data_IF_753658412457
#
_entry.id   IF_753658412457
#
_cell.length_a   1.000
_cell.length_b   1.000
_cell.length_c   1.000
_cell.angle_alpha   90.00
_cell.angle_beta   90.00
_cell.angle_gamma   90.00
#
_symmetry.space_group_name_H-M   'P 1'
#
loop_
_entity.id
_entity.type
_entity.pdbx_description
1 polymer ?
#
# COMPACT_ATOMS: atom_id res chain seq x y z
N UNK A 1 -53.66 -32.35 -0.01
CA UNK A 1 -55.16 -32.31 1.41
C UNK A 1 -54.06 -32.90 2.22
N UNK A 2 -54.27 -32.25 3.93
CA UNK A 2 -54.41 -32.61 4.90
C UNK A 2 -53.26 -33.53 5.46
N UNK A 3 -52.61 -33.14 6.50
CA UNK A 3 -52.75 -33.17 7.65
C UNK A 3 -52.71 -34.02 8.90
N UNK A 4 -52.08 -34.02 10.10
CA UNK A 4 -52.04 -35.03 11.31
C UNK A 4 -50.68 -35.56 11.38
N UNK A 5 -50.08 -35.03 12.71
CA UNK A 5 -50.27 -35.07 14.03
C UNK A 5 -49.96 -36.41 15.11
N UNK A 6 -49.43 -36.78 15.69
CA UNK A 6 -49.75 -37.46 16.86
C UNK A 6 -48.59 -37.10 18.07
N UNK A 7 -48.41 -37.42 19.40
CA UNK A 7 -49.20 -36.88 20.84
C UNK A 7 -48.19 -37.65 21.46
N UNK A 8 -47.18 -36.77 22.21
CA UNK A 8 -46.83 -36.62 23.84
C UNK A 8 -46.31 -38.19 24.53
N UNK A 9 -45.83 -38.12 25.81
CA UNK A 9 -45.72 -37.02 26.89
C UNK A 9 -43.75 -36.81 27.91
N UNK A 10 -44.04 -35.99 28.23
CA UNK A 10 -43.06 -35.50 29.79
C UNK A 10 -42.55 -36.51 31.02
N UNK A 11 -41.22 -36.21 31.38
CA UNK A 11 -41.63 -36.47 32.73
C UNK A 11 -39.95 -35.03 33.06
N UNK A 12 -39.95 -34.11 33.81
CA UNK A 12 -39.92 -33.67 34.92
C UNK A 12 -38.64 -34.12 35.93
N UNK A 13 -38.01 -33.33 35.80
CA UNK A 13 -37.43 -32.83 37.17
C UNK A 13 -36.30 -31.48 37.38
N UNK A 14 -36.52 -30.65 38.48
CA UNK A 14 -36.02 -29.43 38.70
C UNK A 14 -35.13 -29.40 39.63
N UNK A 15 -33.99 -28.59 39.45
CA UNK A 15 -33.18 -27.88 40.71
C UNK A 15 -32.78 -26.93 39.85
N UNK A 16 -32.53 -25.72 40.68
CA UNK A 16 -32.03 -24.24 40.48
C UNK A 16 -30.69 -24.04 41.59
N UNK A 17 -29.94 -23.07 41.16
CA UNK A 17 -29.23 -22.57 42.46
C UNK A 17 -29.67 -20.87 42.53
N UNK A 18 -29.57 -20.27 43.18
CA UNK A 18 -29.90 -19.05 43.90
C UNK A 18 -28.92 -17.56 42.88
N UNK A 19 -29.01 -16.70 42.93
CA UNK A 19 -28.11 -15.60 42.80
C UNK A 19 -28.22 -14.49 44.07
N UNK A 20 -27.41 -14.37 44.71
CA UNK A 20 -27.52 -13.38 45.43
C UNK A 20 -26.15 -12.11 44.64
N UNK A 21 -26.58 -11.08 45.32
CA UNK A 21 -25.61 -9.79 44.62
C UNK A 21 -24.84 -9.29 45.70
N UNK A 22 -23.45 -9.64 45.19
CA UNK A 22 -22.08 -8.52 46.02
C UNK A 22 -21.94 -7.27 45.85
N UNK A 23 -22.22 -6.55 46.96
CA UNK A 23 -21.84 -5.05 47.34
C UNK A 23 -20.61 -4.70 46.57
N UNK A 24 -20.22 -3.68 45.57
CA UNK A 24 -18.77 -3.48 45.91
C UNK A 24 -18.84 -1.84 46.19
N UNK A 25 -18.61 -1.53 47.55
CA UNK A 25 -18.12 -0.37 48.36
C UNK A 25 -17.00 0.26 47.97
N UNK A 26 -17.41 1.73 47.60
CA UNK A 26 -16.34 2.48 47.51
C UNK A 26 -15.07 2.74 48.52
N UNK A 27 -14.02 3.00 47.51
CA UNK A 27 -12.88 3.37 48.46
C UNK A 27 -12.15 4.33 47.81
N UNK A 28 -11.75 5.44 48.51
CA UNK A 28 -11.44 6.58 48.25
C UNK A 28 -10.36 6.93 47.62
N UNK A 29 -9.60 7.85 47.22
CA UNK A 29 -8.63 8.56 46.94
C UNK A 29 -7.48 8.14 47.39
N UNK A 30 -6.18 8.39 46.96
CA UNK A 30 -4.63 8.80 47.35
C UNK A 30 -4.07 9.27 46.94
N UNK A 31 -3.67 10.85 46.65
CA UNK A 31 -2.84 11.41 46.38
C UNK A 31 -1.58 11.08 46.74
N UNK A 32 -0.91 11.36 45.32
CA UNK A 32 0.43 11.38 45.16
C UNK A 32 0.63 13.13 44.72
N UNK A 33 1.22 13.40 46.14
CA UNK A 33 1.94 14.99 46.09
C UNK A 33 3.06 14.96 46.27
N UNK A 34 3.99 16.20 45.50
CA UNK A 34 4.87 16.94 45.27
C UNK A 34 5.69 16.88 46.88
N UNK A 35 6.94 16.30 46.71
CA UNK A 35 8.03 17.22 47.84
C UNK A 35 9.36 17.40 46.82
N UNK A 36 10.31 17.93 45.95
CA UNK A 36 10.54 19.03 46.69
C UNK A 36 11.51 19.30 47.56
N UNK A 37 12.38 20.09 47.39
CA UNK A 37 13.99 21.04 48.53
C UNK A 37 15.18 19.96 48.24
N UNK A 38 15.96 20.60 47.62
CA UNK A 38 16.69 21.95 47.73
C UNK A 38 17.95 22.45 47.25
N UNK A 39 18.30 23.14 46.24
CA UNK A 39 18.79 24.33 46.66
C UNK A 39 20.73 23.98 47.01
N UNK A 40 21.15 24.74 46.55
CA UNK A 40 21.06 26.06 46.53
C UNK A 40 22.99 26.57 45.32
N UNK A 41 22.97 27.69 44.76
CA UNK A 41 23.97 28.56 44.54
C UNK A 41 25.51 28.34 44.13
N UNK A 42 26.15 29.43 43.22
CA UNK A 42 25.35 30.76 42.74
C UNK A 42 26.78 30.99 42.07
N UNK A 43 26.40 32.42 41.06
CA UNK A 43 27.27 33.77 40.49
C UNK A 43 28.35 33.35 40.07
N UNK A 44 29.25 34.35 39.07
CA UNK A 44 28.91 35.45 38.63
C UNK A 44 29.13 35.64 37.12
N UNK A 45 28.44 36.33 36.32
CA UNK A 45 28.76 38.26 36.57
C UNK A 45 29.52 37.97 34.94
N UNK A 46 29.65 38.58 33.48
CA UNK A 46 29.69 40.39 33.59
C UNK A 46 29.09 40.72 32.10
N UNK A 47 28.38 41.53 31.82
CA UNK A 47 28.39 42.41 30.43
C UNK A 47 29.63 43.61 30.28
N UNK A 48 29.32 43.38 28.38
CA UNK A 48 28.99 45.04 28.37
C UNK A 48 29.44 45.48 26.50
N UNK A 49 28.55 45.80 26.22
CA UNK A 49 28.48 46.68 24.67
C UNK A 49 28.80 47.88 25.14
N UNK A 50 29.31 49.12 23.88
CA UNK A 50 28.51 49.35 22.77
C UNK A 50 29.81 50.27 22.01
N UNK A 51 29.01 50.34 20.64
CA UNK A 51 29.25 52.13 19.68
C UNK A 51 28.92 51.10 18.32
N UNK A 52 27.44 52.04 18.28
CA UNK A 52 27.26 53.44 17.40
C UNK A 52 27.71 53.84 15.85
N UNK A 53 27.00 53.73 15.08
CA UNK A 53 26.47 55.06 14.39
C UNK A 53 25.79 55.03 13.17
N UNK A 54 24.66 55.90 13.87
CA UNK A 54 23.78 56.61 12.52
C UNK A 54 23.55 57.09 11.39
N UNK A 55 22.84 57.18 10.07
CA UNK A 55 22.17 58.18 9.69
C UNK A 55 21.26 58.23 8.58
N UNK A 56 19.76 59.21 9.05
CA UNK A 56 19.03 58.73 8.51
C UNK A 56 18.80 60.17 7.27
N UNK A 57 17.93 59.80 6.45
CA UNK A 57 17.30 61.12 5.25
C UNK A 57 17.88 62.04 4.33
N UNK A 58 16.98 62.38 3.11
CA UNK A 58 16.00 63.18 2.90
C UNK A 58 15.90 63.23 1.13
N UNK A 59 14.31 63.01 0.96
CA UNK A 59 13.21 63.33 -0.14
C UNK A 59 13.67 63.84 -1.48
N UNK A 60 12.73 64.53 -2.52
CA UNK A 60 11.26 64.28 -2.84
C UNK A 60 10.82 64.26 -4.06
N UNK A 61 10.55 64.02 -4.60
CA UNK A 61 9.62 63.89 -6.28
C UNK A 61 9.89 64.83 -7.44
N UNK A 62 9.38 64.61 -8.60
CA UNK A 62 9.35 65.21 -9.73
C UNK A 62 8.40 64.32 -10.51
N UNK A 63 7.45 64.76 -11.02
CA UNK A 63 6.80 64.40 -11.98
C UNK A 63 7.10 64.60 -13.50
N UNK A 64 6.50 63.68 -13.99
CA UNK A 64 6.45 64.27 -15.32
C UNK A 64 5.90 63.20 -16.76
N UNK A 65 5.10 63.28 -17.30
CA UNK A 65 4.36 62.67 -17.80
C UNK A 65 4.68 62.26 -19.54
N UNK A 66 5.05 61.24 -20.54
CA UNK A 66 4.74 60.97 -21.63
C UNK A 66 3.81 60.05 -21.86
N UNK A 67 3.04 59.95 -22.84
CA UNK A 67 1.99 59.25 -23.31
C UNK A 67 2.66 58.31 -24.72
N UNK A 68 3.02 57.53 -24.64
CA UNK A 68 2.69 56.92 -26.37
C UNK A 68 1.51 55.56 -25.79
N UNK A 69 0.86 55.60 -27.04
CA UNK A 69 -0.37 54.44 -27.29
C UNK A 69 0.53 53.92 -28.39
N UNK A 70 0.25 52.33 -28.12
CA UNK A 70 0.42 51.33 -28.70
C UNK A 70 -0.88 50.31 -28.59
N UNK A 71 -1.53 50.17 -29.43
CA UNK A 71 -3.03 49.53 -29.89
C UNK A 71 -2.20 47.94 -30.16
N UNK A 72 -2.28 47.07 -29.18
CA UNK A 72 -1.80 45.40 -29.35
C UNK A 72 -3.23 45.21 -28.72
N UNK A 73 -4.42 44.27 -30.13
CA UNK A 73 -4.37 43.65 -30.11
C UNK A 73 -4.70 42.07 -28.67
N UNK A 74 -5.91 42.45 -27.72
CA UNK A 74 -6.14 41.35 -26.99
C UNK A 74 -6.63 40.39 -27.69
N UNK A 75 -6.05 39.24 -28.36
CA UNK A 75 -6.16 37.69 -28.20
C UNK A 75 -6.71 37.04 -27.11
N UNK A 76 -7.98 36.35 -27.41
CA UNK A 76 -8.37 35.64 -25.96
C UNK A 76 -7.48 34.84 -25.03
N UNK A 77 -6.55 34.00 -24.14
CA UNK A 77 -7.07 33.11 -23.58
C UNK A 77 -7.45 33.07 -21.93
N UNK A 78 -8.87 31.62 -22.22
CA UNK A 78 -9.23 31.42 -21.40
C UNK A 78 -8.10 30.32 -20.73
N UNK A 79 -7.77 30.81 -19.15
CA UNK A 79 -6.67 30.21 -18.74
C UNK A 79 -7.40 29.09 -17.69
N UNK A 80 -7.63 27.59 -18.71
CA UNK A 80 -7.57 26.58 -18.06
C UNK A 80 -6.38 26.29 -17.04
N UNK A 81 -6.64 26.22 -15.56
CA UNK A 81 -5.41 26.21 -14.39
C UNK A 81 -6.15 24.53 -14.53
N UNK A 82 -5.71 23.33 -15.11
CA UNK A 82 -5.01 21.92 -14.16
C UNK A 82 -3.69 22.06 -14.25
N UNK A 83 -3.53 22.55 -12.74
CA UNK A 83 -2.06 22.62 -12.11
C UNK A 83 -2.01 21.19 -11.78
N UNK A 84 -2.11 20.52 -11.71
CA UNK A 84 -2.17 18.98 -11.38
C UNK A 84 -0.94 18.91 -10.40
N UNK A 85 -0.56 19.00 -8.98
CA UNK A 85 0.80 19.07 -8.48
C UNK A 85 1.19 17.38 -8.41
N UNK A 86 0.89 16.29 -8.74
CA UNK A 86 0.91 15.13 -8.61
C UNK A 86 2.24 15.37 -9.14
N UNK A 87 3.83 14.68 -8.61
CA UNK A 87 4.70 14.86 -8.65
C UNK A 87 5.32 14.13 -9.80
N UNK A 88 4.35 12.62 -10.19
CA UNK A 88 4.50 11.48 -10.57
C UNK A 88 3.24 11.11 -11.49
N UNK A 89 2.39 11.98 -11.93
CA UNK A 89 1.16 11.62 -13.02
C UNK A 89 1.20 10.27 -13.57
N UNK A 90 0.60 9.44 -13.83
CA UNK A 90 0.24 8.25 -14.92
C UNK A 90 0.73 8.60 -16.55
N UNK A 91 1.05 7.53 -16.31
CA UNK A 91 1.67 6.95 -18.05
C UNK A 91 0.50 6.71 -18.68
N UNK A 92 -0.37 8.13 -19.55
CA UNK A 92 -1.41 7.80 -20.23
C UNK A 92 -0.85 6.97 -21.51
N UNK A 93 -2.21 6.21 -22.11
CA UNK A 93 -2.14 5.35 -23.01
C UNK A 93 -1.02 6.00 -24.25
N UNK A 94 -0.58 6.92 -24.43
CA UNK A 94 0.10 7.45 -25.34
C UNK A 94 2.19 7.02 -25.08
N UNK A 95 2.05 6.52 -23.76
CA UNK A 95 3.50 6.22 -23.93
C UNK A 95 3.26 4.63 -23.92
N UNK A 96 2.53 3.99 -24.16
CA UNK A 96 2.81 2.31 -24.26
C UNK A 96 3.05 2.06 -25.94
N UNK A 97 4.37 1.53 -25.37
CA UNK A 97 5.08 0.73 -27.05
C UNK A 97 5.35 -0.42 -27.14
N UNK A 98 4.13 -1.16 -26.80
CA UNK A 98 3.78 -2.44 -27.12
C UNK A 98 2.71 -2.89 -27.23
N UNK A 99 2.59 -3.32 -28.03
CA UNK A 99 1.10 -3.93 -29.11
C UNK A 99 1.30 -5.50 -28.89
N UNK A 100 2.23 -6.10 -28.99
CA UNK A 100 2.13 -7.49 -29.23
C UNK A 100 2.18 -8.37 -27.72
N UNK A 101 1.54 -9.60 -27.41
CA UNK A 101 1.30 -10.21 -26.17
C UNK A 101 3.08 -10.76 -25.50
N UNK A 102 2.83 -10.88 -24.44
CA UNK A 102 3.78 -10.77 -23.57
C UNK A 102 3.71 -12.34 -22.91
N UNK A 103 4.44 -13.54 -23.33
CA UNK A 103 4.73 -14.63 -22.45
C UNK A 103 4.94 -14.82 -21.21
N UNK A 104 3.83 -14.98 -20.41
CA UNK A 104 4.17 -14.83 -18.98
C UNK A 104 4.36 -16.45 -18.14
N UNK A 105 5.23 -16.40 -17.47
CA UNK A 105 5.97 -17.63 -16.25
C UNK A 105 5.35 -17.02 -14.89
N UNK A 106 4.56 -17.92 -14.90
CA UNK A 106 4.16 -17.85 -13.09
C UNK A 106 4.61 -18.49 -12.47
N UNK A 107 5.51 -18.85 -11.48
CA UNK A 107 5.87 -19.28 -10.38
C UNK A 107 5.45 -19.42 -9.20
N UNK A 108 4.71 -20.51 -8.71
CA UNK A 108 3.73 -20.47 -6.99
C UNK A 108 2.35 -20.19 -7.64
N UNK A 109 1.95 -20.34 -8.46
CA UNK A 109 0.47 -20.22 -9.17
C UNK A 109 -0.49 -20.29 -8.30
N UNK A 110 0.14 -21.54 -7.43
CA UNK A 110 -1.33 -21.97 -6.56
C UNK A 110 -1.89 -21.13 -5.43
N UNK A 111 -1.28 -20.22 -4.49
CA UNK A 111 -1.13 -19.08 -3.60
C UNK A 111 -2.61 -18.61 -3.74
N UNK A 112 -2.82 -17.87 -3.29
CA UNK A 112 -4.25 -17.01 -3.30
C UNK A 112 -4.10 -15.86 -4.56
N UNK A 113 -2.74 -15.03 -4.05
CA UNK A 113 -2.10 -14.18 -5.30
C UNK A 113 -2.08 -14.56 -6.77
N UNK A 114 -1.37 -15.93 -6.42
CA UNK A 114 -1.20 -16.42 -7.82
C UNK A 114 -2.34 -16.64 -8.93
N UNK A 115 -3.25 -16.97 -8.15
CA UNK A 115 -4.90 -17.20 -8.31
C UNK A 115 -5.61 -15.65 -9.07
N UNK A 116 -5.16 -14.85 -8.32
CA UNK A 116 -5.79 -13.46 -8.67
C UNK A 116 -5.04 -13.07 -10.02
N UNK A 117 -3.54 -13.29 -9.74
CA UNK A 117 -3.15 -12.82 -10.64
C UNK A 117 -3.92 -13.54 -12.11
N UNK A 118 -4.10 -15.06 -12.27
CA UNK A 118 -4.53 -15.68 -13.04
C UNK A 118 -5.58 -14.98 -14.05
N UNK A 119 -6.49 -14.78 -12.97
CA UNK A 119 -7.79 -14.23 -13.15
C UNK A 119 -7.50 -12.62 -14.05
N UNK A 120 -6.78 -11.83 -13.46
CA UNK A 120 -6.06 -10.24 -14.24
C UNK A 120 -5.74 -10.81 -15.57
N UNK A 121 -4.86 -11.94 -15.88
CA UNK A 121 -4.17 -12.15 -17.36
C UNK A 121 -5.19 -12.61 -17.92
N UNK A 122 -6.08 -13.64 -17.20
CA UNK A 122 -7.08 -14.25 -18.48
C UNK A 122 -8.02 -12.81 -19.02
N UNK A 123 -8.08 -11.61 -17.92
CA UNK A 123 -8.80 -10.23 -18.91
C UNK A 123 -8.15 -9.63 -20.06
N UNK A 124 -6.46 -9.78 -19.41
CA UNK A 124 -5.30 -8.99 -20.21
C UNK A 124 -5.48 -9.11 -21.55
N UNK A 125 -5.10 -8.25 -22.48
CA UNK A 125 -5.55 -8.32 -23.65
C UNK A 125 -3.90 -8.70 -24.13
N UNK A 126 -2.89 -8.52 -23.35
CA UNK A 126 -1.63 -8.48 -24.02
C UNK A 126 -0.62 -9.45 -23.06
N UNK A 127 -1.29 -9.84 -21.95
CA UNK A 127 -0.80 -10.97 -20.97
C UNK A 127 -1.31 -12.33 -21.46
N UNK A 128 -0.36 -12.86 -22.45
CA UNK A 128 -0.45 -14.78 -22.37
C UNK A 128 0.79 -15.31 -21.16
N UNK A 129 -0.24 -15.37 -20.52
CA UNK A 129 0.44 -16.62 -19.28
C UNK A 129 0.68 -18.25 -20.33
N UNK A 130 1.83 -18.35 -20.07
CA UNK A 130 2.36 -20.09 -20.69
C UNK A 130 2.91 -20.74 -19.87
N UNK A 131 3.24 -20.26 -18.84
CA UNK A 131 4.30 -21.36 -17.82
C UNK A 131 3.73 -21.29 -16.49
N UNK A 132 3.22 -22.10 -15.73
CA UNK A 132 2.60 -21.91 -14.63
C UNK A 132 2.94 -23.04 -13.61
N UNK A 133 4.00 -22.84 -12.04
CA UNK A 133 4.92 -23.70 -11.79
C UNK A 133 3.56 -23.95 -10.11
N UNK A 134 3.75 -25.10 -10.11
CA UNK A 134 2.84 -25.18 -8.31
C UNK A 134 3.79 -26.95 -8.72
N UNK A 135 4.12 -27.01 -7.41
CA UNK A 135 4.53 -28.29 -6.87
C UNK A 135 3.47 -29.89 -6.72
N UNK A 136 2.48 -29.16 -5.90
CA UNK A 136 1.34 -29.19 -5.22
C UNK A 136 0.52 -30.19 -6.61
N UNK A 137 0.37 -29.18 -7.86
CA UNK A 137 -0.85 -29.60 -8.65
C UNK A 137 -0.27 -29.82 -9.53
N UNK A 138 0.97 -29.95 -9.85
CA UNK A 138 1.76 -30.51 -10.86
C UNK A 138 1.22 -31.77 -11.47
N UNK A 139 1.05 -31.80 -13.09
CA UNK A 139 0.02 -32.32 -13.79
C UNK A 139 -1.62 -32.60 -13.59
N UNK A 140 -2.08 -30.95 -13.26
CA UNK A 140 -3.67 -30.88 -13.27
C UNK A 140 -3.52 -29.68 -14.35
N UNK A 141 -4.59 -29.52 -14.98
CA UNK A 141 -4.96 -28.64 -15.71
C UNK A 141 -5.04 -27.49 -14.78
N UNK A 142 -4.99 -26.22 -15.78
CA UNK A 142 -5.19 -24.97 -15.00
C UNK A 142 -6.75 -24.57 -14.77
N UNK A 143 -7.68 -24.15 -14.05
CA UNK A 143 -8.90 -23.70 -14.22
C UNK A 143 -8.81 -22.03 -14.27
N UNK A 144 -9.83 -21.62 -14.48
CA UNK A 144 -9.78 -19.95 -14.42
C UNK A 144 -9.35 -19.28 -15.95
N UNK A 145 -8.48 -19.83 -16.69
CA UNK A 145 -7.64 -19.19 -17.68
C UNK A 145 -8.22 -20.08 -18.90
N UNK A 146 -8.83 -18.95 -19.99
CA UNK A 146 -9.81 -19.41 -21.06
C UNK A 146 -9.13 -19.42 -22.31
N UNK A 147 -7.86 -18.59 -22.51
CA UNK A 147 -7.16 -18.01 -23.18
C UNK A 147 -6.19 -19.49 -24.04
N UNK A 148 -5.65 -20.44 -23.61
CA UNK A 148 -5.37 -21.54 -23.48
C UNK A 148 -5.99 -22.85 -23.03
N UNK A 149 -5.38 -24.26 -22.82
CA UNK A 149 -5.43 -25.20 -21.58
C UNK A 149 -3.63 -24.59 -21.65
N UNK A 150 -3.31 -24.55 -20.10
CA UNK A 150 -2.75 -24.69 -19.27
C UNK A 150 -2.51 -26.13 -17.92
N UNK A 151 -1.41 -27.09 -17.83
CA UNK A 151 -1.04 -27.56 -17.15
C UNK A 151 -0.06 -26.92 -16.03
N UNK A 152 -0.21 -27.53 -14.90
CA UNK A 152 0.69 -27.21 -13.92
C UNK A 152 1.79 -27.58 -14.35
N UNK A 153 3.13 -27.02 -13.97
CA UNK A 153 4.40 -27.57 -13.82
C UNK A 153 4.87 -27.63 -12.96
N UNK A 154 6.55 -28.31 -12.31
CA UNK A 154 7.17 -28.47 -11.69
C UNK A 154 8.53 -28.07 -12.15
N UNK A 155 8.83 -26.69 -12.82
CA UNK A 155 9.60 -26.28 -12.50
C UNK A 155 10.80 -26.03 -11.76
N UNK A 156 12.11 -26.41 -11.79
CA UNK A 156 13.14 -26.27 -11.12
C UNK A 156 13.91 -24.82 -11.92
N UNK A 157 15.05 -24.33 -10.77
CA UNK A 157 15.39 -22.93 -11.33
C UNK A 157 15.79 -23.16 -12.47
N UNK A 158 16.65 -24.40 -13.47
CA UNK A 158 17.19 -24.78 -14.07
C UNK A 158 16.59 -25.03 -15.62
N UNK A 159 15.10 -25.00 -15.41
CA UNK A 159 14.09 -25.03 -16.25
C UNK A 159 13.35 -23.78 -16.25
N UNK A 160 13.38 -23.26 -15.44
CA UNK A 160 13.02 -21.62 -15.80
C UNK A 160 14.15 -21.15 -16.65
N UNK A 161 15.28 -20.76 -16.23
CA UNK A 161 16.78 -20.30 -16.36
C UNK A 161 16.66 -21.14 -18.48
N UNK A 162 16.06 -22.32 -18.50
CA UNK A 162 16.38 -22.85 -19.89
C UNK A 162 14.73 -22.03 -21.24
N UNK A 163 13.86 -21.99 -19.96
CA UNK A 163 13.04 -21.94 -21.12
C UNK A 163 12.97 -20.24 -21.30
N UNK A 164 14.10 -19.21 -20.30
CA UNK A 164 13.82 -18.05 -20.50
C UNK A 164 15.16 -17.93 -21.83
N UNK A 165 16.27 -18.70 -21.76
CA UNK A 165 17.43 -18.77 -22.68
C UNK A 165 16.94 -19.00 -24.13
N UNK A 166 15.64 -20.02 -24.10
CA UNK A 166 14.92 -20.04 -25.60
C UNK A 166 14.15 -19.53 -25.83
N UNK A 167 13.52 -18.05 -24.93
CA UNK A 167 13.21 -17.22 -25.51
C UNK A 167 11.55 -17.27 -25.24
N UNK A 168 11.29 -18.32 -24.46
CA UNK A 168 9.66 -18.79 -24.35
C UNK A 168 8.85 -17.84 -23.12
N UNK A 169 9.87 -16.95 -22.39
CA UNK A 169 9.27 -16.09 -21.55
C UNK A 169 9.59 -14.69 -21.45
N UNK A 170 8.50 -13.63 -21.49
CA UNK A 170 9.01 -12.38 -21.77
C UNK A 170 8.52 -11.86 -19.69
N UNK A 171 7.91 -12.15 -19.46
CA UNK A 171 8.00 -12.01 -17.90
C UNK A 171 7.98 -13.35 -16.98
N UNK A 172 8.78 -12.61 -16.11
CA UNK A 172 8.54 -14.13 -14.59
C UNK A 172 8.08 -13.25 -13.69
N UNK A 173 6.65 -14.17 -12.99
CA UNK A 173 6.16 -13.33 -11.79
C UNK A 173 6.37 -14.69 -11.12
N UNK A 174 7.29 -14.72 -9.47
CA UNK A 174 7.67 -14.82 -8.43
C UNK A 174 6.96 -14.86 -7.48
N UNK A 175 5.54 -15.56 -7.68
CA UNK A 175 4.67 -15.38 -6.49
C UNK A 175 5.40 -16.69 -5.13
N UNK A 176 5.81 -16.50 -5.34
CA UNK A 176 6.82 -17.49 -3.84
C UNK A 176 6.96 -17.21 -2.27
N UNK A 177 6.80 -17.80 -1.41
CA UNK A 177 7.25 -17.60 0.09
C UNK A 177 8.42 -16.60 0.28
N UNK A 178 8.56 -16.00 0.75
CA UNK A 178 10.09 -15.30 1.41
C UNK A 178 11.26 -16.23 1.72
N UNK A 179 12.53 -16.31 0.93
CA UNK A 179 13.62 -16.68 1.52
C UNK A 179 13.97 -18.35 0.23
N UNK A 180 12.81 -18.14 -0.63
CA UNK A 180 12.46 -18.99 -2.07
C UNK A 180 12.96 -18.70 -2.70
N UNK A 181 12.76 -17.23 -3.63
CA UNK A 181 13.44 -16.86 -4.65
C UNK A 181 14.46 -17.08 -5.40
N UNK A 182 15.73 -16.81 -4.13
CA UNK A 182 17.19 -16.83 -4.40
C UNK A 182 17.52 -17.62 -5.58
N UNK A 183 17.41 -19.38 -5.77
CA UNK A 183 17.78 -20.37 -6.82
C UNK A 183 17.35 -19.54 -8.36
N UNK A 184 16.12 -18.99 -8.19
CA UNK A 184 15.37 -18.79 -9.35
C UNK A 184 16.05 -17.61 -10.51
N UNK A 185 16.22 -16.63 -9.55
CA UNK A 185 17.36 -15.49 -9.58
C UNK A 185 18.74 -15.96 -10.06
N UNK A 186 19.15 -16.41 -9.41
CA UNK A 186 20.86 -17.07 -9.54
C UNK A 186 21.19 -17.51 -10.69
N UNK A 187 19.59 -18.35 -11.52
CA UNK A 187 19.75 -19.11 -12.76
C UNK A 187 19.73 -18.42 -13.91
N UNK A 188 18.63 -17.22 -13.81
CA UNK A 188 17.89 -16.92 -14.45
C UNK A 188 19.26 -15.31 -14.51
N UNK A 189 19.78 -15.03 -13.70
CA UNK A 189 21.25 -14.13 -14.01
C UNK A 189 22.21 -14.62 -14.66
N UNK A 190 22.45 -15.67 -14.47
CA UNK A 190 23.60 -16.71 -15.16
C UNK A 190 23.21 -16.54 -16.80
N UNK A 191 22.15 -16.73 -17.31
CA UNK A 191 21.68 -16.70 -18.36
C UNK A 191 21.57 -15.22 -19.16
N UNK A 192 21.37 -14.28 -17.98
CA UNK A 192 21.01 -12.66 -18.71
C UNK A 192 22.50 -12.00 -18.98
N UNK A 193 23.30 -13.17 -18.16
CA UNK A 193 25.16 -12.70 -18.31
C UNK A 193 25.80 -12.57 -20.00
N UNK A 194 25.08 -13.21 -20.45
CA UNK A 194 25.44 -13.43 -21.99
C UNK A 194 24.22 -13.61 -22.94
N UNK A 195 23.52 -12.74 -22.73
CA UNK A 195 22.36 -12.60 -23.39
C UNK A 195 21.60 -10.89 -24.04
N UNK A 196 21.48 -10.93 -25.30
CA UNK A 196 21.01 -9.51 -25.60
C UNK A 196 19.53 -9.54 -25.21
N UNK A 197 18.57 -10.66 -24.86
CA UNK A 197 17.48 -10.49 -24.13
C UNK A 197 17.72 -10.65 -22.43
N UNK A 198 16.55 -10.10 -22.66
CA UNK A 198 16.38 -10.58 -20.43
C UNK A 198 15.09 -10.00 -20.21
N UNK A 199 14.54 -11.12 -19.62
CA UNK A 199 13.28 -11.06 -19.13
C UNK A 199 12.97 -10.37 -18.30
N UNK A 200 11.86 -9.63 -17.97
CA UNK A 200 11.62 -8.57 -16.84
C UNK A 200 11.51 -9.87 -15.63
N UNK A 201 11.42 -9.61 -14.34
CA UNK A 201 11.34 -10.10 -13.53
C UNK A 201 10.60 -9.62 -12.21
N UNK A 202 9.53 -10.08 -11.76
CA UNK A 202 8.79 -9.58 -10.66
C UNK A 202 8.99 -10.26 -9.21
N UNK A 203 9.16 -9.65 -8.42
CA UNK A 203 9.68 -10.71 -7.27
C UNK A 203 8.26 -10.28 -6.47
N UNK A 204 7.62 -11.21 -5.83
CA UNK A 204 6.51 -10.72 -4.89
C UNK A 204 6.59 -10.91 -3.33
N UNK A 205 7.68 -11.56 -3.10
CA UNK A 205 8.39 -11.76 -1.69
C UNK A 205 8.74 -10.76 -1.13
N UNK A 206 9.17 -10.58 -0.33
CA UNK A 206 10.04 -9.60 0.14
C UNK A 206 11.85 -9.73 0.15
N UNK A 207 12.28 -10.86 -0.39
CA UNK A 207 13.77 -10.59 -0.73
C UNK A 207 14.39 -9.85 -0.78
N UNK A 208 13.66 -8.99 -2.09
CA UNK A 208 14.00 -7.98 -2.60
C UNK A 208 13.69 -6.76 -2.69
N UNK A 209 13.18 -6.17 -1.63
CA UNK A 209 12.06 -5.38 -1.35
C UNK A 209 13.21 -4.25 -0.58
N UNK A 210 14.48 -4.44 -0.35
CA UNK A 210 15.48 -3.61 0.34
C UNK A 210 16.67 -3.57 -0.88
N UNK A 211 16.76 -4.38 -1.74
CA UNK A 211 17.58 -4.43 -2.75
C UNK A 211 18.10 -3.16 -3.58
N UNK A 212 18.97 -2.30 -3.72
CA UNK A 212 19.07 -1.16 -4.35
C UNK A 212 19.20 -1.60 -5.96
N UNK A 213 19.53 -2.67 -6.43
CA UNK A 213 19.80 -3.14 -7.76
C UNK A 213 18.40 -4.09 -8.21
N UNK A 214 17.21 -4.17 -7.05
CA UNK A 214 15.83 -3.84 -7.69
C UNK A 214 15.26 -2.95 -7.57
N UNK A 215 13.93 -2.59 -8.86
CA UNK A 215 13.06 -1.44 -8.58
C UNK A 215 11.56 -2.13 -7.62
N UNK A 216 11.71 -0.95 -6.72
CA UNK A 216 10.69 -1.08 -5.98
C UNK A 216 9.26 -0.51 -6.48
N UNK A 217 8.28 -1.72 -7.35
CA UNK A 217 7.03 -1.42 -7.65
C UNK A 217 6.25 -0.65 -7.15
N UNK A 218 6.19 0.52 -6.70
CA UNK A 218 5.18 1.56 -5.80
C UNK A 218 4.79 2.58 -7.35
N UNK A 219 4.23 2.14 -8.38
CA UNK A 219 3.81 3.75 -9.49
C UNK A 219 3.75 4.63 -8.88
N UNK A 220 2.82 4.50 -8.01
CA UNK A 220 2.50 6.00 -7.87
C UNK A 220 3.36 6.91 -6.59
N UNK A 221 4.42 6.34 -5.99
CA UNK A 221 5.74 6.74 -5.28
C UNK A 221 6.88 6.65 -6.05
N UNK A 222 7.61 5.48 -6.85
CA UNK A 222 8.51 5.06 -7.34
C UNK A 222 8.17 5.99 -8.87
N UNK A 223 9.17 6.54 -9.53
CA UNK A 223 9.53 7.04 -10.73
C UNK A 223 8.89 6.17 -11.80
N UNK A 224 7.77 6.53 -12.66
CA UNK A 224 7.53 5.30 -13.29
C UNK A 224 8.66 5.47 -14.68
N UNK A 225 9.25 5.92 -14.74
CA UNK A 225 10.32 6.41 -15.74
C UNK A 225 11.61 4.91 -15.13
N UNK A 226 11.90 5.01 -14.11
CA UNK A 226 12.40 3.64 -13.78
C UNK A 226 11.85 2.13 -13.28
N UNK A 227 10.53 2.07 -13.03
CA UNK A 227 9.53 1.15 -13.13
C UNK A 227 9.26 0.50 -14.71
N UNK A 228 9.47 1.57 -15.72
CA UNK A 228 9.37 1.27 -17.12
C UNK A 228 10.94 0.56 -17.50
N UNK A 229 12.23 1.29 -17.30
CA UNK A 229 13.10 0.37 -17.47
C UNK A 229 13.79 -0.49 -16.41
N UNK A 230 13.04 -0.90 -16.12
CA UNK A 230 13.17 -1.92 -15.08
C UNK A 230 13.31 -3.39 -15.64
N UNK A 231 14.40 -4.29 -15.60
CA UNK A 231 14.00 -5.95 -15.77
C UNK A 231 13.68 -6.51 -14.17
N UNK A 232 14.00 -6.00 -13.16
CA UNK A 232 13.82 -6.47 -11.57
C UNK A 232 13.06 -5.54 -10.79
N UNK A 233 12.34 -6.34 -10.89
CA UNK A 233 10.70 -5.12 -9.64
C UNK A 233 10.69 -5.90 -8.31
N UNK A 234 10.60 -5.53 -7.45
CA UNK A 234 10.28 -6.04 -5.97
C UNK A 234 9.10 -5.59 -6.02
N UNK A 235 8.28 -5.83 -5.12
CA UNK A 235 6.67 -5.61 -5.55
C UNK A 235 6.65 -5.43 -4.09
N UNK A 236 5.31 -4.03 -3.82
CA UNK A 236 5.65 -3.78 -2.57
C UNK A 236 4.24 -5.19 -1.60
N UNK A 237 4.73 -5.29 0.11
CA UNK A 237 3.58 -5.78 0.75
C UNK A 237 2.42 -5.02 0.86
N UNK A 238 1.49 -5.59 1.23
CA UNK A 238 -0.05 -5.50 1.28
C UNK A 238 -0.14 -4.41 2.31
N UNK A 239 0.26 -4.65 3.13
CA UNK A 239 0.33 -3.20 4.51
C UNK A 239 1.53 -2.11 3.70
N UNK A 240 2.32 -2.74 3.57
CA UNK A 240 3.23 -1.30 2.95
C UNK A 240 2.57 -0.77 1.97
N UNK A 241 1.85 -1.08 1.28
CA UNK A 241 1.11 -0.30 0.16
C UNK A 241 0.05 0.86 0.66
N UNK A 242 -0.68 0.33 1.38
CA UNK A 242 -1.64 1.12 1.94
C UNK A 242 -1.15 1.74 3.21
N UNK A 243 0.26 1.63 3.89
CA UNK A 243 0.85 2.85 4.70
C UNK A 243 1.33 3.70 4.04
N UNK A 244 2.50 3.60 3.02
CA UNK A 244 2.79 4.36 2.26
C UNK A 244 2.27 5.38 1.64
N UNK A 245 1.15 4.94 0.96
CA UNK A 245 0.00 5.86 0.23
C UNK A 245 -0.56 6.47 0.84
N UNK A 246 -0.29 6.58 2.80
CA UNK A 246 -1.24 7.54 3.25
C UNK A 246 0.04 8.01 3.81
N UNK A 247 1.02 7.66 4.68
CA UNK A 247 2.03 8.83 4.96
C UNK A 247 2.64 9.53 4.29
N UNK A 248 3.06 9.45 2.44
CA UNK A 248 3.94 10.11 1.49
C UNK A 248 3.08 11.16 1.64
N UNK A 249 1.75 11.99 1.30
CA UNK A 249 1.70 13.17 1.34
C UNK A 249 1.81 13.81 2.48
N UNK A 250 2.53 13.52 4.03
CA UNK A 250 2.80 14.13 5.24
C UNK A 250 4.15 13.92 5.45
N UNK A 251 5.20 13.42 4.86
CA UNK A 251 6.53 13.12 5.25
C UNK A 251 6.81 14.46 5.71
N UNK A 252 7.07 15.49 4.78
CA UNK A 252 7.35 16.88 4.96
C UNK A 252 6.53 17.51 6.78
N UNK A 253 5.52 16.87 6.77
CA UNK A 253 4.64 17.48 8.33
C UNK A 253 4.38 16.55 8.97
N UNK A 254 5.41 15.54 9.14
CA UNK A 254 5.50 14.73 10.57
C UNK A 254 6.18 15.48 11.80
N UNK A 255 5.79 15.52 12.79
CA UNK A 255 5.93 16.20 14.30
C UNK A 255 6.77 15.00 14.86
N UNK A 256 6.47 13.57 14.86
CA UNK A 256 6.91 12.13 15.62
C UNK A 256 6.41 11.14 14.28
N UNK A 257 6.76 10.01 15.03
CA UNK A 257 6.43 8.75 14.50
C UNK A 257 5.44 8.37 14.19
N UNK A 258 4.74 8.10 12.96
CA UNK A 258 3.65 7.15 12.53
C UNK A 258 3.35 6.15 13.32
N UNK A 259 2.21 5.60 13.97
CA UNK A 259 1.57 4.90 14.99
C UNK A 259 0.96 4.15 13.41
N UNK A 260 0.23 2.55 12.79
CA UNK A 260 0.09 2.36 12.42
C UNK A 260 -0.74 0.65 12.97
N UNK A 261 -2.11 0.66 13.22
CA UNK A 261 -2.81 -0.53 13.46
C UNK A 261 -3.63 -1.07 11.88
N UNK A 262 -3.24 -2.02 12.10
CA UNK A 262 -3.65 -3.02 10.61
C UNK A 262 -4.61 -3.83 10.54
N UNK A 263 -5.56 -4.37 9.93
CA UNK A 263 -6.11 -5.75 10.32
C UNK A 263 -6.43 -6.14 8.83
N UNK A 264 -6.03 -7.13 8.18
CA UNK A 264 -6.13 -7.54 7.34
C UNK A 264 -7.13 -8.87 7.42
N UNK A 265 -7.95 -9.63 6.01
CA UNK A 265 -8.48 -10.45 6.03
C UNK A 265 -7.21 -11.81 6.25
N UNK A 266 -7.91 -12.65 6.32
CA UNK A 266 -7.23 -14.40 6.10
C UNK A 266 -6.44 -14.62 5.14
N UNK A 267 -6.48 -13.99 3.53
CA UNK A 267 -6.08 -14.53 3.11
C UNK A 267 -4.77 -14.20 2.89
N UNK A 268 -4.42 -12.78 3.71
CA UNK A 268 -3.34 -12.25 3.92
C UNK A 268 -2.08 -13.34 4.30
N UNK A 269 -2.70 -14.36 5.46
CA UNK A 269 -1.36 -15.75 5.50
C UNK A 269 -1.32 -16.46 4.73
N UNK A 270 -1.89 -16.83 3.50
CA UNK A 270 -1.72 -17.85 2.39
C UNK A 270 -2.23 -18.58 2.92
N UNK A 271 -1.79 -19.48 1.62
CA UNK A 271 -2.21 -21.12 1.88
C UNK A 271 -2.17 -22.21 2.95
N UNK A 272 -0.67 -22.23 3.41
CA UNK A 272 -0.28 -22.89 4.42
C UNK A 272 -1.08 -22.83 5.51
N UNK A 273 -1.87 -23.90 5.91
CA UNK A 273 -3.03 -23.52 7.59
C UNK A 273 -1.77 -23.09 8.64
N UNK A 274 -2.66 -22.36 9.52
CA UNK A 274 -2.32 -21.49 10.55
C UNK A 274 -3.52 -21.07 11.15
N UNK A 275 -3.57 -20.39 12.53
CA UNK A 275 -4.35 -20.06 13.58
C UNK A 275 -5.02 -18.53 12.74
N UNK A 276 -3.87 -18.12 11.86
CA UNK A 276 -4.01 -16.92 11.05
C UNK A 276 -5.31 -17.30 10.20
N UNK A 277 -5.68 -18.33 9.40
CA UNK A 277 -5.75 -18.17 8.13
C UNK A 277 -6.53 -20.08 8.11
N UNK A 278 -7.26 -19.92 9.66
CA UNK A 278 -7.85 -21.33 10.31
C UNK A 278 -9.59 -20.05 10.53
N UNK A 279 -10.72 -20.37 9.32
CA UNK A 279 -12.04 -19.33 9.53
C UNK A 279 -12.56 -19.86 11.16
N UNK A 280 -12.53 -21.34 11.50
CA UNK A 280 -13.10 -21.52 13.04
C UNK A 280 -12.10 -21.00 14.45
N UNK A 281 -10.82 -20.51 14.01
CA UNK A 281 -10.24 -19.69 15.03
C UNK A 281 -10.25 -18.37 15.07
N UNK A 282 -10.93 -17.86 13.99
CA UNK A 282 -11.49 -16.46 13.52
C UNK A 282 -12.72 -15.83 13.85
N UNK A 283 -13.00 -16.75 13.80
CA UNK A 283 -14.80 -16.70 14.30
C UNK A 283 -14.50 -15.85 15.67
N UNK A 284 -15.48 -14.53 15.45
CA UNK A 284 -15.42 -13.72 16.90
C UNK A 284 -14.48 -13.40 17.00
N UNK A 285 -13.43 -13.30 16.83
CA UNK A 285 -12.12 -13.08 16.98
C UNK A 285 -11.04 -11.64 16.11
N UNK A 286 -10.38 -11.57 16.62
CA UNK A 286 -9.11 -10.43 16.45
C UNK A 286 -7.67 -10.97 16.99
N UNK A 287 -7.03 -11.29 15.71
CA UNK A 287 -5.65 -12.20 16.60
C UNK A 287 -4.58 -10.76 16.34
N UNK A 288 -3.90 -10.60 17.17
CA UNK A 288 -2.27 -10.32 16.94
C UNK A 288 -1.78 -10.85 16.48
N UNK A 289 -0.81 -10.45 15.88
CA UNK A 289 0.78 -10.79 15.37
C UNK A 289 1.74 -10.08 14.90
N UNK A 290 2.82 -10.66 15.30
CA UNK A 290 4.29 -9.90 14.90
C UNK A 290 3.96 -8.17 15.54
N UNK A 291 3.39 -7.75 16.66
CA UNK A 291 3.35 -6.64 17.45
C UNK A 291 4.09 -5.83 17.17
N UNK A 292 5.70 -5.75 17.13
CA UNK A 292 6.52 -5.12 16.62
C UNK A 292 7.27 -6.32 15.99
N UNK A 293 8.44 -5.43 15.03
CA UNK A 293 9.37 -5.86 13.94
C UNK A 293 8.84 -6.55 12.93
N UNK A 294 7.59 -6.69 13.03
CA UNK A 294 6.80 -6.66 11.25
C UNK A 294 7.92 -6.14 10.26
N UNK A 295 7.79 -7.16 8.72
CA UNK A 295 8.84 -6.70 8.13
C UNK A 295 8.12 -5.56 7.21
N UNK A 296 6.64 -5.38 6.86
CA UNK A 296 6.44 -4.22 6.44
C UNK A 296 6.68 -2.85 7.42
N UNK A 297 7.24 -3.07 8.89
CA UNK A 297 7.59 -1.50 9.82
C UNK A 297 8.75 -1.04 8.81
N UNK A 298 9.83 -1.79 8.62
CA UNK A 298 11.07 -1.72 8.35
C UNK A 298 11.10 -1.22 6.99
N UNK A 299 10.21 -1.94 5.99
CA UNK A 299 9.67 -1.58 4.55
C UNK A 299 8.98 -0.10 4.25
N UNK A 300 8.24 0.26 5.44
CA UNK A 300 7.66 1.44 5.32
C UNK A 300 8.85 2.26 5.75
N UNK A 301 9.45 2.37 6.52
CA UNK A 301 10.09 3.26 7.01
C UNK A 301 11.13 3.76 5.81
N UNK A 302 11.74 2.59 5.29
CA UNK A 302 12.71 2.64 4.74
C UNK A 302 12.57 3.56 3.47
N UNK A 303 11.49 3.18 2.36
CA UNK A 303 11.06 3.68 1.22
C UNK A 303 10.05 4.85 1.36
N UNK A 304 9.89 5.59 2.49
CA UNK A 304 9.60 6.73 2.82
C UNK A 304 10.60 7.54 3.17
N UNK A 305 11.97 7.03 3.54
CA UNK A 305 12.96 7.63 4.26
C UNK A 305 12.83 8.03 5.33
N UNK A 306 11.84 7.66 6.39
CA UNK A 306 11.34 7.98 7.58
C UNK A 306 12.58 7.51 8.98
N UNK A 307 13.01 7.55 10.18
CA UNK A 307 13.87 7.18 10.71
C UNK A 307 13.23 5.55 11.19
N UNK A 308 11.59 5.98 11.21
CA UNK A 308 10.87 4.79 11.94
C UNK A 308 9.21 4.78 11.72
N UNK A 309 8.68 4.02 11.89
CA UNK A 309 7.11 3.90 12.09
C UNK A 309 6.69 2.98 12.97
N UNK A 310 5.55 2.73 13.62
CA UNK A 310 5.05 1.69 14.64
C UNK A 310 3.89 1.11 13.87
N UNK A 311 4.19 -0.15 13.54
CA UNK A 311 3.07 -1.05 12.99
C UNK A 311 2.45 -2.23 14.23
N UNK A 312 1.39 -2.57 13.98
CA UNK A 312 0.71 -3.24 14.90
C UNK A 312 -0.83 -3.95 14.24
N UNK A 313 0.43 -5.42 13.90
CA UNK A 313 -0.96 -6.25 13.14
C UNK A 313 -1.96 -7.01 13.23
N UNK A 314 -3.13 -7.41 12.69
CA UNK A 314 -4.01 -8.18 13.48
C UNK A 314 -4.83 -8.58 12.38
N UNK A 315 -5.43 -10.33 12.36
CA UNK A 315 -6.23 -10.76 11.32
C UNK A 315 -7.72 -10.87 12.04
N UNK A 316 -8.88 -10.83 11.07
CA UNK A 316 -9.53 -10.65 11.14
C UNK A 316 -10.62 -12.07 10.01
N UNK A 317 -11.81 -12.28 11.07
CA UNK A 317 -12.86 -13.08 10.04
C UNK A 317 -12.97 -13.41 8.37
N UNK A 318 -13.12 -12.16 8.03
CA UNK A 318 -12.95 -11.37 6.83
C UNK A 318 -12.14 -11.95 6.10
N UNK A 319 -12.28 -12.65 4.53
CA UNK A 319 -11.15 -13.53 3.25
C UNK A 319 -10.20 -12.66 2.95
N UNK A 320 -10.56 -11.04 2.81
CA UNK A 320 -9.79 -10.40 2.20
C UNK A 320 -10.27 -8.86 2.48
N UNK A 321 -8.83 -8.22 2.58
CA UNK A 321 -9.02 -6.30 2.07
C UNK A 321 -8.14 -6.16 3.88
N UNK A 322 -7.71 -5.08 3.78
CA UNK A 322 -6.89 -4.61 4.84
C UNK A 322 -7.39 -3.44 5.46
N UNK A 323 -7.84 -3.14 6.41
CA UNK A 323 -7.80 -1.69 7.01
C UNK A 323 -6.84 -1.12 8.01
N UNK A 324 -6.27 0.41 7.91
CA UNK A 324 -5.35 0.82 8.13
C UNK A 324 -5.81 1.85 8.94
N UNK A 325 -5.93 2.24 10.52
CA UNK A 325 -5.60 3.15 11.06
C UNK A 325 -4.40 3.72 11.21
N UNK A 326 -4.06 5.27 10.89
CA UNK A 326 -2.87 5.41 11.17
C UNK A 326 -3.06 6.73 11.68
N UNK A 327 -2.39 6.91 13.33
CA UNK A 327 -2.14 7.84 13.52
C UNK A 327 -0.80 8.89 13.58
N UNK A 328 -0.80 10.26 13.23
CA UNK A 328 0.47 10.73 12.68
C UNK A 328 0.70 12.41 13.53
N UNK A 329 1.48 12.44 14.35
CA UNK A 329 1.78 13.11 14.64
C UNK A 329 2.59 14.55 13.74
N UNK A 330 1.42 16.04 13.87
CA UNK A 330 2.31 16.75 12.84
C UNK A 330 2.77 17.64 13.93
N UNK A 331 4.23 18.82 12.70
CA UNK A 331 5.16 19.45 13.41
C UNK A 331 4.60 21.16 12.99
N UNK A 332 2.94 21.36 12.43
CA UNK A 332 2.50 22.38 12.84
C UNK A 332 1.02 21.85 12.97
N UNK A 333 0.01 23.00 12.92
CA UNK A 333 -1.32 22.76 13.38
C UNK A 333 -1.76 22.96 12.37
N UNK A 334 -2.61 21.89 11.52
CA UNK A 334 -3.31 21.76 10.24
C UNK A 334 -4.87 21.20 10.42
N UNK A 335 -5.52 21.72 9.80
CA UNK A 335 -7.35 21.13 9.71
C UNK A 335 -7.31 19.98 8.74
N UNK A 336 -8.47 19.08 9.04
CA UNK A 336 -8.10 18.09 8.07
C UNK A 336 -8.84 18.43 7.27
N UNK A 337 -9.44 19.78 6.38
CA UNK A 337 -9.86 20.12 5.07
C UNK A 337 -8.34 20.47 4.45
N UNK A 338 -7.31 20.78 4.95
CA UNK A 338 -6.32 21.08 4.58
C UNK A 338 -5.20 19.76 4.31
N UNK A 339 -5.33 18.86 5.26
CA UNK A 339 -4.90 18.02 4.93
C UNK A 339 -5.42 17.01 3.56
N UNK A 340 -6.69 16.96 3.61
CA UNK A 340 -7.64 16.51 2.79
C UNK A 340 -7.10 16.57 1.17
N UNK A 341 -6.57 18.09 1.69
CA UNK A 341 -6.69 19.23 0.46
C UNK A 341 -5.40 18.29 -0.32
N UNK A 342 -4.24 18.05 0.58
CA UNK A 342 -2.85 17.57 0.04
C UNK A 342 -2.86 16.24 -0.35
N UNK A 343 -3.95 15.20 -0.07
CA UNK A 343 -3.93 14.03 -0.79
C UNK A 343 -4.63 14.31 -1.84
N UNK A 344 -6.04 15.11 -2.04
CA UNK A 344 -6.68 15.36 -3.20
C UNK A 344 -6.13 15.65 -4.25
N UNK A 345 -4.48 16.45 -3.96
CA UNK A 345 -3.41 16.93 -5.06
C UNK A 345 -2.71 15.96 -5.43
N UNK A 346 -1.76 15.67 -4.45
CA UNK A 346 -0.52 14.54 -4.44
C UNK A 346 -1.59 13.34 -5.42
N UNK A 347 -2.57 13.20 -5.01
CA UNK A 347 -3.18 11.91 -5.89
C UNK A 347 -4.19 12.00 -7.07
N UNK A 348 -4.33 13.21 -7.27
CA UNK A 348 -5.08 13.88 -8.81
C UNK A 348 -4.56 13.27 -9.89
N UNK A 349 -5.30 12.18 -10.54
CA UNK A 349 -5.25 11.60 -11.70
C UNK A 349 -5.02 10.37 -11.45
N UNK A 350 -4.84 9.79 -10.50
CA UNK A 350 -3.93 8.10 -9.66
C UNK A 350 -5.30 7.52 -9.81
N UNK A 351 -5.98 6.76 -10.90
CA UNK A 351 -7.62 6.20 -10.43
C UNK A 351 -7.71 4.71 -10.05
N UNK A 352 -5.87 4.56 -9.59
CA UNK A 352 -6.09 3.15 -8.04
C UNK A 352 -5.93 3.99 -6.84
N UNK A 353 -5.71 5.12 -6.71
CA UNK A 353 -6.06 5.44 -5.10
C UNK A 353 -7.02 6.81 -5.39
N UNK A 354 -7.88 6.67 -4.17
CA UNK A 354 -9.04 7.51 -4.26
C UNK A 354 -9.28 8.04 -2.50
N UNK A 355 -9.49 9.40 -2.79
CA UNK A 355 -10.02 9.98 -1.62
C UNK A 355 -11.18 10.38 -1.42
N UNK A 356 -11.63 9.76 -0.20
CA UNK A 356 -12.95 9.52 0.51
C UNK A 356 -13.18 10.32 1.69
N UNK A 357 -14.04 11.23 1.94
CA UNK A 357 -14.66 11.95 2.86
C UNK A 357 -14.42 10.97 4.26
N UNK A 358 -15.19 10.37 4.62
CA UNK A 358 -15.72 9.55 5.61
C UNK A 358 -14.45 8.38 5.79
N UNK A 359 -14.22 7.81 6.87
CA UNK A 359 -13.92 6.66 6.86
C UNK A 359 -13.99 5.85 6.35
N UNK A 360 -13.17 5.00 5.28
CA UNK A 360 -13.77 3.70 4.38
C UNK A 360 -14.17 2.58 4.32
N UNK A 361 -14.50 1.89 4.39
CA UNK A 361 -15.11 0.56 5.00
C UNK A 361 -14.72 -0.57 4.02
N UNK A 362 -13.93 -1.68 4.81
CA UNK A 362 -13.33 -2.97 4.16
C UNK A 362 -14.11 -3.65 3.23
N UNK A 363 -15.33 -3.38 3.35
CA UNK A 363 -16.19 -4.36 2.24
C UNK A 363 -16.68 -2.98 1.03
N UNK A 364 -16.01 -1.93 1.05
CA UNK A 364 -16.20 -1.08 0.00
C UNK A 364 -14.93 -0.94 -1.32
N UNK A 365 -13.80 -2.12 -1.17
CA UNK A 365 -12.58 -2.28 -1.68
C UNK A 365 -12.63 -3.43 -2.22
N UNK A 366 -13.61 -4.77 -1.52
CA UNK A 366 -13.49 -5.72 -1.75
C UNK A 366 -13.83 -6.30 -3.07
N UNK A 367 -12.30 -7.09 -3.45
CA UNK A 367 -12.00 -7.40 -4.79
C UNK A 367 -12.36 -6.21 -5.76
N UNK A 368 -12.02 -5.25 -5.33
CA UNK A 368 -11.68 -4.38 -6.39
C UNK A 368 -10.11 -3.67 -6.00
N UNK A 369 -9.56 -2.84 -7.67
CA UNK A 369 -7.97 -2.46 -7.33
C UNK A 369 -7.20 -1.56 -7.46
N UNK A 370 -8.09 -0.50 -6.59
CA UNK A 370 -7.86 0.64 -5.81
C UNK A 370 -7.66 0.50 -4.28
N UNK A 371 -6.99 1.49 -3.85
CA UNK A 371 -6.70 2.43 -2.59
C UNK A 371 -7.91 3.03 -1.99
N UNK A 372 -8.32 2.92 -1.11
CA UNK A 372 -9.60 4.00 -0.31
C UNK A 372 -8.38 4.94 0.61
N UNK A 373 -8.47 6.28 0.93
CA UNK A 373 -7.65 6.74 2.00
C UNK A 373 -8.68 7.81 2.22
N UNK A 374 -9.03 8.02 3.64
CA UNK A 374 -10.67 8.58 4.08
C UNK A 374 -10.08 8.97 5.81
N UNK A 375 -11.45 9.60 6.45
CA UNK A 375 -11.46 9.60 8.06
C UNK A 375 -10.52 10.76 8.41
N UNK A 376 -9.80 11.93 7.52
CA UNK A 376 -9.35 12.33 8.49
C UNK A 376 -9.83 13.24 9.38
N UNK A 377 -9.39 13.37 10.20
CA UNK A 377 -9.71 13.42 11.56
C UNK A 377 -8.27 13.96 12.57
N UNK A 378 -8.19 15.77 12.72
CA UNK A 378 -7.27 16.25 13.12
C UNK A 378 -7.69 16.22 14.80
N UNK A 379 -7.00 16.29 15.96
CA UNK A 379 -7.39 16.55 16.67
C UNK A 379 -7.66 17.75 17.48
N UNK A 380 -7.96 18.34 18.29
CA UNK A 380 -8.56 19.60 18.89
C UNK A 380 -7.54 20.51 18.48
N UNK A 381 -6.00 20.46 19.17
CA UNK A 381 -4.52 21.44 18.51
C UNK A 381 -4.41 21.32 17.28
N UNK A 382 -4.84 20.59 16.42
CA UNK A 382 -4.52 20.51 14.94
C UNK A 382 -3.30 19.45 14.86
N UNK A 383 -2.60 19.34 15.88
CA UNK A 383 -0.69 18.58 15.69
C UNK A 383 -1.38 17.33 15.66
N UNK A 384 -2.23 16.78 15.82
CA UNK A 384 -2.35 15.04 14.77
C UNK A 384 -3.42 15.16 14.45
N UNK A 385 -3.20 13.81 13.75
CA UNK A 385 -3.90 13.74 12.16
C UNK A 385 -4.65 11.82 12.55
N UNK A 386 -5.78 11.67 12.75
CA UNK A 386 -6.03 10.13 12.11
C UNK A 386 -6.36 10.24 11.06
N UNK A 387 -6.02 9.39 10.11
CA UNK A 387 -6.49 8.85 8.66
C UNK A 387 -6.51 6.97 8.56
N UNK A 388 -7.89 6.65 8.00
CA UNK A 388 -8.03 5.72 7.45
C UNK A 388 -7.56 5.26 5.95
N UNK A 389 -6.95 4.11 6.02
CA UNK A 389 -6.23 3.62 4.38
C UNK A 389 -7.15 1.84 4.23
N UNK A 390 -7.97 1.57 3.08
CA UNK A 390 -8.32 0.22 2.96
C UNK A 390 -7.60 -0.16 1.44
N UNK A 391 -7.20 -1.13 1.28
CA UNK A 391 -7.25 -1.89 -0.12
C UNK A 391 -7.64 -3.41 0.14
N UNK A 392 -8.10 -4.06 -1.10
CA UNK A 392 -7.76 -5.46 -1.10
C UNK A 392 -6.65 -6.24 -1.20
N UNK A 393 -6.03 -6.60 -0.04
CA UNK A 393 -4.90 -7.18 -0.12
C UNK A 393 -4.04 -7.93 -1.39
N UNK A 394 -5.06 -9.14 -1.71
CA UNK A 394 -4.96 -9.81 -2.89
C UNK A 394 -4.84 -8.78 -4.16
N UNK A 395 -5.26 -7.92 -4.60
CA UNK A 395 -5.80 -7.17 -5.86
C UNK A 395 -4.38 -5.90 -5.36
N UNK A 396 -5.01 -4.61 -5.35
CA UNK A 396 -3.59 -4.02 -5.08
C UNK A 396 -3.03 -3.78 -3.65
N UNK A 397 -3.33 -4.50 -2.92
CA UNK A 397 -2.32 -5.27 -2.21
C UNK A 397 -0.84 -6.26 -2.68
N UNK A 398 -1.17 -6.87 -3.58
CA UNK A 398 -0.23 -8.07 -4.35
C UNK A 398 -0.59 -7.51 -5.72
N UNK A 399 -1.59 -8.58 -6.40
CA UNK A 399 -1.48 -8.69 -7.61
C UNK A 399 -1.94 -7.83 -9.15
N UNK A 400 -3.16 -6.82 -8.02
CA UNK A 400 -2.91 -5.34 -9.26
C UNK A 400 -1.95 -4.33 -9.45
N UNK A 401 -0.68 -4.21 -8.36
CA UNK A 401 0.28 -3.96 -8.82
C UNK A 401 1.31 -4.43 -9.18
N UNK A 402 1.30 -5.81 -9.22
CA UNK A 402 2.39 -6.90 -9.85
C UNK A 402 1.68 -6.31 -11.32
N UNK A 403 0.52 -6.60 -11.58
CA UNK A 403 0.28 -6.11 -13.00
C UNK A 403 0.64 -4.36 -13.30
N UNK A 404 0.51 -3.81 -12.87
CA UNK A 404 0.47 -2.21 -12.77
C UNK A 404 2.43 -2.54 -13.02
N UNK A 405 3.08 -3.02 -12.85
CA UNK A 405 4.53 -2.81 -12.71
C UNK A 405 4.80 -4.09 -13.71
N UNK A 406 4.59 -4.83 -14.44
CA UNK A 406 4.51 -5.51 -15.48
C UNK A 406 4.22 -4.71 -16.71
N UNK A 407 2.86 -4.20 -16.99
CA UNK A 407 2.52 -3.09 -17.76
C UNK A 407 3.64 -2.14 -18.09
N UNK A 408 4.43 -1.47 -17.13
CA UNK A 408 5.13 -0.20 -17.40
C UNK A 408 6.50 -0.74 -17.73
N UNK A 409 6.81 -1.67 -17.33
CA UNK A 409 8.04 -3.15 -17.59
C UNK A 409 8.07 -2.86 -19.24
N UNK A 410 6.91 -3.90 -19.15
CA UNK A 410 6.56 -4.79 -20.77
C UNK A 410 6.48 -3.82 -21.93
N UNK A 411 6.59 -2.28 -21.62
CA UNK A 411 6.05 -1.44 -22.45
C UNK A 411 4.50 -0.97 -23.12
N UNK A 412 3.24 -1.23 -21.37
CA UNK A 412 1.93 -1.44 -22.16
C UNK A 412 1.13 -0.22 -21.47
N UNK A 413 0.24 0.18 -21.93
CA UNK A 413 0.09 0.90 -20.75
C UNK A 413 -0.15 0.93 -19.55
N UNK A 414 -0.41 1.95 -18.25
CA UNK A 414 0.06 1.30 -17.00
C UNK A 414 -1.43 0.33 -16.25
N UNK A 415 -2.35 1.16 -17.17
CA UNK A 415 -3.65 0.82 -16.24
C UNK A 415 -4.68 -0.44 -17.50
N UNK A 416 -3.70 -1.16 -18.49
CA UNK A 416 -4.61 -1.79 -19.41
C UNK A 416 -4.60 -3.11 -18.90
N UNK A 417 -5.62 -3.86 -18.82
CA UNK A 417 -6.33 -5.03 -18.07
C UNK A 417 -6.37 -5.03 -16.65
N UNK A 418 -6.43 -3.82 -16.13
CA UNK A 418 -6.97 -3.61 -14.86
C UNK A 418 -8.24 -2.58 -14.75
N UNK A 419 -9.79 -3.58 -14.35
CA UNK A 419 -10.74 -2.68 -13.98
C UNK A 419 -10.51 -1.20 -12.86
N UNK A 420 -10.51 -0.01 -13.45
CA UNK A 420 -10.49 1.27 -13.06
C UNK A 420 -11.62 2.29 -12.67
N UNK A 421 -12.83 1.60 -13.32
CA UNK A 421 -14.26 2.12 -12.73
C UNK A 421 -14.77 1.20 -12.33
N UNK A 422 -15.15 2.00 -11.04
CA UNK A 422 -15.95 1.16 -10.41
C UNK A 422 -17.55 0.87 -10.62
N UNK A 423 -17.87 -0.11 -11.41
CA UNK A 423 -18.78 -0.41 -12.12
C UNK A 423 -19.63 -1.59 -11.26
#
# INVERSE_FOLDING_TARGET
>A
MRAGACRVPRLSTSIAPTLSPSRYVFGRCHDYQLDNARRLSCISSLAASPALNRTYSTRKYARQAIASIDAERVRQHRRGYATTTNPNPPFGKKHASNDVPSRIGLIGARGYTGQALIDLFNGHPFMDLRHVSSRELAGQQLQGYNKRKITYEHLSPDDVAQLDKDGQVDCWVMALPNGVCKPYIEALDQIHKDSDRKSVIIDLSADHRFDKSWTYGLPELTKRSEILQSTRISNPGCYATGAQLSIAPLVDHLGGEPVIFGVSGYSGAGTKQSPKNDPKVLKDNLIPYSLTGHIHETEISHHLGLPSVAFVPHVASWFRSIHLTINIPLNKTMTSRNIRHLYQERYADEPLVKIVGEAPLVRSVSSLHHCEIGGFATDSSGKRVVICSILDNLNKGAATQCLQNMNLALGYAEFEGIPTSSS
#
